data_IF_566371732649
#
_entry.id   IF_566371732649
#
_cell.length_a   1.000
_cell.length_b   1.000
_cell.length_c   1.000
_cell.angle_alpha   90.00
_cell.angle_beta   90.00
_cell.angle_gamma   90.00
#
_symmetry.space_group_name_H-M   'P 1'
#
loop_
_entity.id
_entity.type
_entity.pdbx_description
1 polymer ?
#
# COMPACT_ATOMS: atom_id res chain seq x y z
N UNK A 1 -29.26 34.12 -21.15
CA UNK A 1 -27.56 33.65 -21.22
C UNK A 1 -27.12 33.72 -19.67
N UNK A 2 -27.37 32.46 -19.10
CA UNK A 2 -27.24 32.22 -17.41
C UNK A 2 -26.12 30.89 -17.02
N UNK A 3 -24.44 31.65 -16.76
CA UNK A 3 -23.78 30.93 -16.85
C UNK A 3 -22.64 31.71 -16.16
N UNK A 4 -22.38 31.80 -14.43
CA UNK A 4 -22.05 30.36 -13.55
C UNK A 4 -22.36 30.67 -12.60
N UNK A 5 -22.17 30.27 -11.29
CA UNK A 5 -22.19 30.19 -9.72
C UNK A 5 -21.10 30.26 -9.13
N UNK A 6 -20.48 31.40 -9.35
CA UNK A 6 -19.55 32.09 -7.95
C UNK A 6 -20.13 31.76 -6.32
N UNK A 7 -20.19 30.37 -6.24
CA UNK A 7 -20.29 29.40 -4.82
C UNK A 7 -19.38 30.59 -3.87
N UNK A 8 -20.14 31.60 -3.15
CA UNK A 8 -19.26 32.60 -1.92
C UNK A 8 -18.18 31.43 -1.16
N UNK A 9 -17.12 32.07 -1.35
CA UNK A 9 -15.97 31.25 -0.42
C UNK A 9 -16.90 30.57 1.17
N UNK A 10 -17.23 31.38 1.93
CA UNK A 10 -17.80 30.46 3.03
C UNK A 10 -18.82 29.76 2.93
N UNK A 11 -19.55 29.66 1.73
CA UNK A 11 -20.76 28.25 1.20
C UNK A 11 -19.72 27.20 0.80
N UNK A 12 -18.49 27.42 0.34
CA UNK A 12 -17.66 26.22 -0.11
C UNK A 12 -17.02 25.59 0.89
N UNK A 13 -16.31 26.77 1.97
CA UNK A 13 -15.69 26.40 3.12
C UNK A 13 -16.80 25.40 4.36
N UNK A 14 -17.42 25.88 4.06
CA UNK A 14 -19.11 24.86 5.06
C UNK A 14 -19.18 23.41 4.62
N UNK A 15 -19.43 23.53 3.14
CA UNK A 15 -19.81 22.36 1.98
C UNK A 15 -18.58 21.22 2.04
N UNK A 16 -17.46 21.78 2.64
CA UNK A 16 -16.38 20.99 2.69
C UNK A 16 -16.27 20.53 3.73
N UNK A 17 -16.47 21.37 5.00
CA UNK A 17 -15.90 20.72 6.24
C UNK A 17 -17.19 19.77 6.59
N UNK A 18 -18.44 20.07 6.15
CA UNK A 18 -19.60 18.73 6.34
C UNK A 18 -19.31 17.78 5.34
N UNK A 19 -18.93 17.67 4.07
CA UNK A 19 -18.21 16.55 3.52
C UNK A 19 -17.33 15.60 4.15
N UNK A 20 -16.54 16.73 5.07
CA UNK A 20 -15.53 15.93 5.45
C UNK A 20 -15.36 15.27 7.17
N UNK A 21 -16.46 16.02 8.09
CA UNK A 21 -17.18 15.10 8.87
C UNK A 21 -17.87 14.05 8.66
N UNK A 22 -18.73 13.74 7.43
CA UNK A 22 -19.72 12.99 6.95
C UNK A 22 -18.67 12.03 6.55
N UNK A 23 -17.54 11.89 5.59
CA UNK A 23 -16.73 10.40 5.41
C UNK A 23 -15.98 10.38 6.98
N UNK A 24 -16.03 10.92 7.66
CA UNK A 24 -15.36 10.64 9.08
C UNK A 24 -16.07 9.87 9.84
N UNK A 25 -17.71 10.17 10.17
CA UNK A 25 -18.51 9.86 10.63
C UNK A 25 -19.02 8.51 10.13
N UNK A 26 -18.73 8.18 8.68
CA UNK A 26 -18.69 6.92 8.06
C UNK A 26 -17.20 5.65 8.09
N UNK A 27 -16.73 6.64 8.35
CA UNK A 27 -15.42 5.56 8.77
C UNK A 27 -15.28 5.15 10.48
N UNK A 28 -15.96 5.75 10.84
CA UNK A 28 -16.29 5.87 12.57
C UNK A 28 -17.21 4.55 12.60
N UNK A 29 -18.22 4.64 12.02
CA UNK A 29 -19.47 3.77 11.67
C UNK A 29 -19.06 2.60 11.05
N UNK A 30 -17.91 2.22 10.61
CA UNK A 30 -17.52 1.06 9.77
C UNK A 30 -18.28 0.46 8.81
N UNK A 31 -18.64 2.01 8.03
CA UNK A 31 -20.07 1.38 6.89
C UNK A 31 -19.50 2.17 5.36
N UNK A 32 -17.87 1.80 5.58
CA UNK A 32 -17.82 2.12 4.07
C UNK A 32 -17.06 0.95 3.85
N UNK A 33 -17.65 0.60 2.44
CA UNK A 33 -16.89 -0.55 1.55
C UNK A 33 -15.86 -0.39 0.91
N UNK A 34 -15.31 -1.22 1.16
CA UNK A 34 -13.92 -0.95 0.01
C UNK A 34 -13.96 -0.53 -1.72
N UNK A 35 -14.64 -0.36 -1.63
CA UNK A 35 -14.86 0.13 -3.64
C UNK A 35 -15.03 1.29 -3.43
N UNK A 36 -15.63 2.12 -2.24
CA UNK A 36 -15.74 3.63 -1.62
C UNK A 36 -15.00 4.44 -1.12
N UNK A 37 -13.77 3.61 -1.21
CA UNK A 37 -12.28 3.99 -0.20
C UNK A 37 -11.73 4.99 -1.26
N UNK A 38 -11.57 4.46 -2.58
CA UNK A 38 -10.50 5.36 -3.56
C UNK A 38 -11.79 6.81 -4.03
N UNK A 39 -13.17 6.46 -3.55
CA UNK A 39 -13.54 7.75 -4.03
C UNK A 39 -14.31 8.70 -3.27
N UNK A 40 -13.66 8.23 -1.78
CA UNK A 40 -13.52 8.91 -0.10
C UNK A 40 -12.50 9.61 -0.19
N UNK A 41 -11.21 8.81 -1.06
CA UNK A 41 -9.80 9.57 -1.05
C UNK A 41 -9.90 10.85 -2.31
N UNK A 42 -10.16 10.40 -3.14
CA UNK A 42 -10.21 11.50 -4.13
C UNK A 42 -10.97 13.00 -3.37
N UNK A 43 -12.56 12.32 -3.08
CA UNK A 43 -13.27 13.64 -2.58
C UNK A 43 -12.46 14.50 -1.48
N UNK A 44 -11.53 13.98 -0.47
CA UNK A 44 -10.23 14.30 -0.08
C UNK A 44 -9.30 15.33 -0.46
N UNK A 45 -8.91 14.70 -1.76
CA UNK A 45 -7.87 15.69 -2.43
C UNK A 45 -8.57 16.53 -3.13
N UNK A 46 -9.46 16.25 -3.17
CA UNK A 46 -10.36 17.17 -4.05
C UNK A 46 -10.95 18.44 -2.86
N UNK A 47 -11.08 18.49 -2.14
CA UNK A 47 -11.91 19.18 -0.74
C UNK A 47 -9.87 19.83 -0.26
N UNK A 48 -9.35 19.08 -0.09
CA UNK A 48 -7.36 20.03 -0.12
C UNK A 48 -7.35 20.63 -1.13
N UNK A 49 -7.41 20.70 -2.13
CA UNK A 49 -7.29 21.35 -3.72
C UNK A 49 -8.24 22.60 -3.53
N UNK A 50 -9.51 22.49 -2.95
CA UNK A 50 -10.00 23.70 -2.98
C UNK A 50 -9.84 24.63 -1.95
N UNK A 51 -9.62 23.88 -0.54
CA UNK A 51 -9.01 24.61 0.72
C UNK A 51 -7.78 25.37 0.05
N UNK A 52 -6.43 25.12 -0.16
CA UNK A 52 -5.46 25.35 -0.67
C UNK A 52 -5.94 27.00 -2.09
N UNK A 53 -6.70 26.54 -2.67
CA UNK A 53 -7.25 27.66 -3.64
C UNK A 53 -7.75 28.58 -2.69
N UNK A 54 -8.65 28.65 -1.86
CA UNK A 54 -9.45 29.57 -1.00
C UNK A 54 -8.22 30.06 -0.06
N UNK A 55 -7.23 29.45 0.25
CA UNK A 55 -5.82 29.94 0.72
C UNK A 55 -4.84 31.05 0.43
N UNK A 56 -5.34 30.83 -0.67
CA UNK A 56 -4.18 31.62 -1.64
C UNK A 56 -4.56 32.96 -2.27
N UNK A 57 -6.14 32.17 -2.75
CA UNK A 57 -7.12 33.34 -3.19
C UNK A 57 -8.19 33.98 -2.27
N UNK A 58 -8.41 33.70 -1.45
CA UNK A 58 -9.76 33.67 -0.66
C UNK A 58 -9.67 34.62 0.96
N UNK A 59 -10.15 34.87 1.18
CA UNK A 59 -10.48 36.14 2.51
C UNK A 59 -9.69 36.13 3.78
N UNK A 60 -8.31 36.61 3.91
CA UNK A 60 -7.82 36.80 5.03
C UNK A 60 -8.32 36.50 6.48
N UNK A 61 -9.47 37.12 6.74
CA UNK A 61 -10.34 36.81 7.89
C UNK A 61 -10.79 35.52 8.19
N UNK A 62 -10.55 34.14 7.29
CA UNK A 62 -11.15 33.13 7.56
C UNK A 62 -9.94 32.12 7.12
N UNK A 63 -8.24 32.94 7.08
CA UNK A 63 -7.62 32.30 7.11
C UNK A 63 -7.39 30.96 8.42
N UNK A 64 -7.71 30.92 9.15
CA UNK A 64 -7.83 29.82 10.38
C UNK A 64 -8.78 29.05 10.76
N UNK A 65 -9.94 29.55 9.86
CA UNK A 65 -11.01 28.25 9.26
C UNK A 65 -10.65 27.34 8.31
N UNK A 66 -10.15 28.17 7.12
CA UNK A 66 -9.19 27.01 6.18
C UNK A 66 -8.39 26.16 7.21
N UNK A 67 -7.41 26.83 7.45
CA UNK A 67 -6.55 26.01 8.45
C UNK A 67 -6.95 25.03 9.06
N UNK A 68 -7.85 25.61 9.97
CA UNK A 68 -8.69 24.36 10.69
C UNK A 68 -9.28 22.92 10.24
N UNK A 69 -9.68 22.95 9.04
CA UNK A 69 -10.57 22.60 8.08
C UNK A 69 -9.03 21.40 6.99
N UNK A 70 -8.08 22.48 7.21
CA UNK A 70 -7.07 21.60 5.81
C UNK A 70 -6.91 20.30 7.37
N UNK A 71 -6.54 20.76 8.16
CA UNK A 71 -6.03 19.45 9.41
C UNK A 71 -7.13 18.81 9.76
N UNK A 72 -8.43 19.01 9.28
CA UNK A 72 -9.35 17.71 9.54
C UNK A 72 -9.42 16.87 8.55
N UNK A 73 -9.26 17.58 7.19
CA UNK A 73 -9.32 16.75 6.18
C UNK A 73 -7.78 16.13 6.20
N UNK A 74 -6.75 16.47 6.97
CA UNK A 74 -5.43 16.06 6.68
C UNK A 74 -5.82 14.46 8.16
N UNK A 75 -6.64 14.61 8.89
CA UNK A 75 -6.34 13.74 9.97
C UNK A 75 -7.61 12.49 9.29
N UNK A 76 -9.15 13.10 8.57
CA UNK A 76 -9.73 12.05 8.24
C UNK A 76 -8.61 11.37 7.30
N UNK A 77 -8.20 11.61 6.28
CA UNK A 77 -7.30 10.93 5.42
C UNK A 77 -6.64 10.08 5.61
N UNK A 78 -5.56 10.96 6.99
CA UNK A 78 -4.73 9.47 8.32
C UNK A 78 -5.77 8.12 8.25
N UNK A 79 -7.06 8.58 8.92
CA UNK A 79 -8.02 7.49 9.81
C UNK A 79 -8.96 6.80 8.45
N UNK A 80 -8.61 7.36 6.48
CA UNK A 80 -8.73 6.43 5.99
C UNK A 80 -8.04 5.51 5.69
N UNK A 81 -7.14 5.76 5.53
CA UNK A 81 -5.39 4.70 5.02
C UNK A 81 -5.59 3.64 6.43
N UNK A 82 -5.81 3.78 7.65
CA UNK A 82 -5.50 2.94 8.61
C UNK A 82 -6.99 1.99 8.46
N UNK A 83 -7.89 2.57 8.08
CA UNK A 83 -9.40 1.50 8.07
C UNK A 83 -9.33 0.17 7.52
N UNK A 84 -8.27 0.07 6.90
CA UNK A 84 -8.32 -1.71 6.81
C UNK A 84 -6.93 -2.55 7.52
N UNK A 85 -6.45 -2.00 7.95
CA UNK A 85 -4.99 -2.58 8.79
C UNK A 85 -5.86 -3.61 10.25
N UNK A 86 -6.82 -3.13 10.27
CA UNK A 86 -7.52 -4.09 11.85
C UNK A 86 -8.39 -5.12 11.41
N UNK A 87 -8.91 -5.24 9.58
CA UNK A 87 -9.04 -6.16 9.48
C UNK A 87 -7.94 -7.32 9.23
N UNK A 88 -6.60 -7.19 8.94
CA UNK A 88 -5.42 -8.01 8.73
C UNK A 88 -5.37 -8.43 10.00
N UNK A 89 -5.62 -7.37 10.98
CA UNK A 89 -5.01 -8.60 12.15
C UNK A 89 -6.11 -9.66 13.49
N UNK A 90 -7.54 -9.43 12.60
CA UNK A 90 -8.07 -10.15 13.10
C UNK A 90 -8.72 -11.66 12.88
N UNK A 91 -7.67 -11.92 11.42
CA UNK A 91 -7.62 -13.49 11.08
C UNK A 91 -6.73 -14.36 12.05
N UNK A 92 -5.92 -14.05 12.94
CA UNK A 92 -5.36 -14.52 13.48
C UNK A 92 -5.96 -14.80 14.71
N UNK A 93 -7.38 -15.66 14.63
CA UNK A 93 -7.92 -16.43 15.56
C UNK A 93 -7.15 -17.81 15.68
N UNK A 94 -6.58 -17.53 17.41
CA UNK A 94 -6.13 -19.19 18.20
C UNK A 94 -6.78 -19.50 18.24
N UNK A 95 -7.53 -20.35 17.03
CA UNK A 95 -8.59 -21.78 17.23
C UNK A 95 -7.60 -22.88 17.77
N UNK A 96 -7.17 -22.93 18.73
CA UNK A 96 -7.03 -24.56 19.78
C UNK A 96 -8.59 -25.50 18.88
N UNK A 97 -8.73 -25.74 18.25
CA UNK A 97 -9.41 -26.93 17.65
C UNK A 97 -9.08 -28.20 17.17
N UNK A 98 -8.84 -29.35 17.63
CA UNK A 98 -8.78 -30.47 17.94
C UNK A 98 -9.67 -30.84 16.59
N UNK A 99 -9.46 -31.21 15.49
CA UNK A 99 -10.46 -32.06 14.45
C UNK A 99 -9.90 -33.30 15.19
N UNK A 100 -10.45 -34.07 15.62
CA UNK A 100 -10.73 -35.44 15.88
C UNK A 100 -11.67 -35.74 14.47
N UNK A 101 -10.89 -36.38 13.51
CA UNK A 101 -11.39 -37.16 12.30
C UNK A 101 -11.61 -38.40 12.76
N UNK A 102 -12.80 -39.55 12.64
CA UNK A 102 -12.93 -40.41 12.84
C UNK A 102 -12.59 -41.37 11.53
N UNK A 103 -12.20 -42.38 11.92
CA UNK A 103 -11.59 -43.49 10.53
C UNK A 103 -12.11 -44.47 10.45
N UNK A 104 -13.28 -44.12 9.32
CA UNK A 104 -13.88 -44.93 8.25
C UNK A 104 -14.66 -44.62 7.33
N UNK A 105 -13.69 -45.27 6.42
CA UNK A 105 -14.38 -45.71 5.02
C UNK A 105 -13.47 -44.49 4.21
N UNK A 106 -12.14 -45.05 3.42
CA UNK A 106 -11.22 -45.20 2.64
C UNK A 106 -12.32 -45.90 1.22
N UNK A 107 -12.60 -44.86 -0.02
CA UNK A 107 -12.47 -45.37 -0.83
C UNK A 107 -11.11 -44.86 -2.06
N UNK A 108 -10.73 -45.77 -2.59
CA UNK A 108 -9.58 -45.16 -3.53
C UNK A 108 -9.88 -44.55 -4.69
N UNK A 109 -9.23 -43.67 -5.23
CA UNK A 109 -9.22 -43.73 -6.70
C UNK A 109 -7.83 -42.48 -6.62
N UNK A 110 -6.72 -43.45 -7.43
CA UNK A 110 -5.27 -43.45 -7.67
C UNK A 110 -5.64 -42.25 -8.95
N UNK A 111 -4.64 -41.71 -8.26
CA UNK A 111 -3.54 -40.41 -9.66
C UNK A 111 -2.33 -40.21 -8.92
N UNK A 112 -1.58 -41.04 -9.27
CA UNK A 112 0.18 -40.70 -8.45
C UNK A 112 0.82 -39.83 -9.81
N UNK A 113 1.28 -39.09 -9.61
CA UNK A 113 3.05 -39.38 -9.37
C UNK A 113 3.56 -38.39 -8.63
N UNK A 114 4.49 -38.66 -7.80
CA UNK A 114 5.76 -38.51 -7.13
C UNK A 114 5.42 -36.88 -6.50
N UNK A 115 5.49 -37.64 -4.89
CA UNK A 115 5.84 -37.00 -3.90
C UNK A 115 7.39 -37.08 -3.54
N UNK A 116 7.76 -35.71 -3.76
CA UNK A 116 9.40 -35.44 -3.02
C UNK A 116 8.85 -35.10 -1.53
N UNK A 117 9.38 -36.30 -0.99
CA UNK A 117 9.31 -35.93 0.53
C UNK A 117 10.00 -34.81 0.81
N UNK A 118 9.81 -33.57 1.44
CA UNK A 118 10.91 -32.69 1.84
C UNK A 118 10.11 -31.81 3.01
N UNK A 119 10.06 -32.37 4.17
CA UNK A 119 10.38 -32.21 5.68
C UNK A 119 9.52 -31.07 6.18
N UNK A 120 8.93 -31.34 6.93
CA UNK A 120 8.31 -30.25 8.17
C UNK A 120 9.82 -29.85 8.87
N UNK A 121 10.13 -28.93 8.80
CA UNK A 121 11.13 -28.20 9.51
C UNK A 121 10.91 -26.52 9.23
N UNK A 122 9.66 -25.91 11.02
CA UNK A 122 10.57 -25.25 11.98
C UNK A 122 10.99 -23.83 11.19
N UNK A 123 10.21 -22.62 12.35
CA UNK A 123 11.04 -21.80 12.71
C UNK A 123 12.17 -21.12 11.98
N UNK A 124 12.21 -20.00 10.98
CA UNK A 124 13.66 -19.19 10.81
C UNK A 124 13.40 -19.57 9.34
N UNK A 125 13.08 -18.79 8.30
CA UNK A 125 13.08 -18.69 7.36
C UNK A 125 14.79 -17.20 6.85
N UNK A 126 15.27 -18.29 6.95
CA UNK A 126 17.05 -17.82 6.60
C UNK A 126 17.16 -17.11 5.97
N UNK A 127 18.44 -16.19 6.99
CA UNK A 127 17.97 -15.05 5.58
C UNK A 127 18.39 -15.18 4.14
N UNK A 128 19.57 -16.06 3.77
CA UNK A 128 20.26 -16.19 2.89
C UNK A 128 18.91 -16.93 1.57
N UNK A 129 17.97 -17.62 1.92
CA UNK A 129 17.10 -18.32 0.85
C UNK A 129 16.29 -16.92 0.37
N UNK A 130 16.09 -15.73 1.21
CA UNK A 130 15.33 -14.58 0.89
C UNK A 130 16.31 -13.72 0.27
N UNK A 131 16.87 -12.93 0.77
CA UNK A 131 18.13 -12.72 -0.19
C UNK A 131 18.40 -13.08 -1.85
N UNK A 132 18.32 -14.25 -1.71
CA UNK A 132 18.45 -15.38 -3.14
C UNK A 132 17.01 -14.97 -3.97
N UNK A 133 16.31 -15.16 -3.23
CA UNK A 133 14.97 -14.86 -4.39
C UNK A 133 14.94 -13.62 -4.68
N UNK A 134 15.33 -12.62 -4.10
CA UNK A 134 15.12 -10.95 -4.15
C UNK A 134 16.27 -10.44 -5.37
N UNK A 135 17.06 -11.28 -5.12
CA UNK A 135 18.28 -10.80 -6.29
C UNK A 135 17.71 -11.56 -7.30
N UNK A 136 17.28 -12.97 -7.26
CA UNK A 136 16.73 -13.22 -8.77
C UNK A 136 15.18 -12.47 -9.30
N UNK A 137 14.52 -12.21 -8.37
CA UNK A 137 13.32 -11.61 -9.12
C UNK A 137 13.97 -9.78 -9.33
N UNK A 138 14.90 -9.27 -8.74
CA UNK A 138 15.73 -8.44 -9.40
C UNK A 138 16.10 -8.81 -10.89
N UNK A 139 17.13 -9.31 -10.61
CA UNK A 139 17.84 -10.20 -12.19
C UNK A 139 15.88 -10.25 -13.28
N UNK A 140 14.97 -10.43 -13.48
CA UNK A 140 14.03 -10.04 -13.93
C UNK A 140 14.00 -8.83 -13.72
N UNK A 141 13.51 -7.97 -13.05
CA UNK A 141 12.98 -6.69 -13.35
C UNK A 141 14.11 -5.66 -13.71
N UNK A 142 15.47 -5.90 -13.99
CA UNK A 142 16.91 -5.69 -14.60
C UNK A 142 16.62 -5.51 -15.86
N UNK A 143 15.79 -6.76 -16.61
CA UNK A 143 16.08 -7.05 -18.07
C UNK A 143 14.66 -6.41 -18.40
N UNK A 144 13.07 -6.44 -17.74
CA UNK A 144 12.16 -5.29 -17.99
C UNK A 144 11.95 -4.13 -18.31
N UNK A 145 13.31 -3.08 -17.27
CA UNK A 145 13.31 -1.61 -17.04
C UNK A 145 14.31 -1.55 -18.44
N UNK A 146 15.66 -2.22 -18.95
CA UNK A 146 16.26 -2.27 -20.14
C UNK A 146 14.90 -2.35 -21.27
N UNK A 147 14.27 -3.01 -21.47
CA UNK A 147 13.22 -3.25 -22.06
C UNK A 147 12.20 -2.04 -22.75
N UNK A 148 11.55 -1.66 -21.23
CA UNK A 148 10.62 -0.30 -21.42
C UNK A 148 11.61 1.03 -21.94
N UNK A 149 12.38 0.71 -20.88
CA UNK A 149 13.72 2.53 -21.88
C UNK A 149 13.64 2.20 -22.97
N UNK A 150 13.69 1.20 -24.00
CA UNK A 150 14.16 1.02 -25.42
C UNK A 150 12.79 0.93 -25.93
N UNK A 151 11.79 1.01 -25.65
CA UNK A 151 10.48 0.79 -26.07
C UNK A 151 9.94 2.07 -25.50
N UNK A 152 10.41 2.99 -24.71
CA UNK A 152 9.88 4.43 -24.43
C UNK A 152 8.18 3.88 -23.54
N UNK A 153 8.17 2.72 -23.18
CA UNK A 153 7.37 2.47 -22.35
C UNK A 153 6.77 2.78 -21.18
N UNK A 154 6.18 4.21 -20.13
CA UNK A 154 6.05 4.99 -19.56
C UNK A 154 5.31 4.10 -18.46
N UNK A 155 4.37 3.32 -19.24
CA UNK A 155 3.35 2.37 -18.03
C UNK A 155 4.28 1.05 -17.83
N UNK A 156 5.23 0.61 -18.48
CA UNK A 156 5.95 -0.70 -17.82
C UNK A 156 7.00 -0.40 -16.85
N UNK A 157 7.73 0.80 -17.28
CA UNK A 157 8.71 1.62 -16.44
C UNK A 157 7.92 2.12 -14.91
N UNK A 158 6.83 2.49 -15.16
CA UNK A 158 5.86 2.89 -13.87
C UNK A 158 6.15 1.20 -12.89
N UNK A 159 5.56 0.43 -13.71
CA UNK A 159 5.13 -1.27 -12.56
C UNK A 159 6.86 -1.74 -12.03
N UNK A 160 7.79 -1.56 -13.11
CA UNK A 160 8.67 -1.71 -12.89
C UNK A 160 9.39 -0.84 -11.79
N UNK A 161 9.29 0.71 -11.88
CA UNK A 161 9.51 1.29 -10.35
C UNK A 161 9.08 0.89 -9.16
N UNK A 162 7.91 0.75 -8.94
CA UNK A 162 6.84 -0.09 -7.81
C UNK A 162 7.67 -1.61 -7.28
N UNK A 163 7.66 -1.90 -8.66
CA UNK A 163 8.17 -3.62 -8.42
C UNK A 163 10.09 -3.67 -7.38
N UNK A 164 10.48 -1.95 -8.26
CA UNK A 164 11.72 -2.13 -7.80
C UNK A 164 11.83 -1.06 -6.21
N UNK A 165 10.90 -0.39 -5.68
CA UNK A 165 10.39 -0.42 -4.35
C UNK A 165 10.00 -1.48 -3.25
N UNK A 166 9.39 -1.87 -3.90
CA UNK A 166 8.97 -3.71 -3.03
C UNK A 166 10.30 -4.31 -2.86
N UNK A 167 11.23 -4.51 -3.46
CA UNK A 167 12.54 -5.49 -3.50
C UNK A 167 13.30 -4.18 -2.30
N UNK A 168 13.15 -3.27 -2.79
CA UNK A 168 13.80 -2.27 -1.47
C UNK A 168 13.18 -2.43 -0.26
N UNK A 169 11.92 -2.22 0.19
CA UNK A 169 11.03 -2.84 1.08
C UNK A 169 11.60 -4.14 2.05
N UNK A 170 11.51 -5.25 0.95
CA UNK A 170 11.70 -6.50 1.47
C UNK A 170 13.61 -6.36 2.29
N UNK A 171 13.99 -5.95 1.20
CA UNK A 171 15.93 -5.94 1.81
C UNK A 171 16.05 -5.37 3.11
N UNK A 172 15.40 -4.38 3.18
CA UNK A 172 15.30 -3.64 4.21
C UNK A 172 14.54 -4.80 5.66
N UNK A 173 13.43 -5.14 5.10
CA UNK A 173 13.26 -6.07 6.64
C UNK A 173 14.15 -7.31 6.64
N UNK A 174 15.25 -7.80 6.02
CA UNK A 174 15.94 -8.66 6.18
C UNK A 174 17.12 -8.12 7.31
N UNK A 175 16.84 -8.78 8.38
CA UNK A 175 17.30 -8.36 9.50
C UNK A 175 18.80 -9.77 9.21
N UNK A 176 20.07 -9.02 8.59
CA UNK A 176 21.54 -9.14 8.23
C UNK A 176 22.32 -8.77 9.44
N UNK A 177 22.92 -9.67 10.26
CA UNK A 177 24.32 -9.53 10.99
C UNK A 177 25.11 -8.46 10.19
N UNK A 178 25.49 -7.62 10.48
CA UNK A 178 26.92 -6.63 9.66
C UNK A 178 28.01 -7.27 9.43
N UNK A 179 28.09 -8.07 10.78
CA UNK A 179 29.66 -9.26 10.23
C UNK A 179 29.61 -10.54 9.38
N UNK A 180 28.29 -10.42 8.57
CA UNK A 180 28.14 -11.85 7.43
C UNK A 180 28.65 -11.28 6.41
N UNK A 181 28.80 -12.34 5.10
CA UNK A 181 29.02 -12.31 4.17
C UNK A 181 27.70 -11.86 3.46
N UNK A 182 27.04 -12.21 3.98
CA UNK A 182 25.49 -12.21 3.54
C UNK A 182 25.23 -10.38 3.43
N UNK A 183 25.59 -9.67 4.14
CA UNK A 183 25.93 -8.28 4.64
C UNK A 183 26.18 -7.34 3.22
N UNK A 184 27.11 -7.78 3.29
CA UNK A 184 27.70 -7.27 2.26
C UNK A 184 26.92 -7.57 0.23
N UNK A 185 26.41 -9.01 0.20
CA UNK A 185 25.47 -9.18 -1.07
C UNK A 185 24.30 -8.48 -0.71
N UNK A 186 24.05 -8.14 0.65
CA UNK A 186 22.37 -6.83 0.58
C UNK A 186 22.74 -5.88 0.29
N UNK A 187 24.01 -5.13 0.95
CA UNK A 187 24.30 -3.44 0.38
C UNK A 187 24.67 -3.45 -0.70
N UNK A 188 25.19 -4.63 -1.42
CA UNK A 188 25.65 -4.66 -2.93
C UNK A 188 24.24 -4.96 -4.21
N UNK A 189 23.12 -5.14 -3.37
CA UNK A 189 21.75 -5.35 -3.83
C UNK A 189 21.06 -4.02 -3.74
N UNK A 190 21.11 -3.38 -2.43
CA UNK A 190 20.29 -2.16 -2.05
C UNK A 190 21.09 -1.07 -2.90
N UNK A 191 22.10 -1.13 -3.18
CA UNK A 191 23.16 -0.53 -4.31
C UNK A 191 22.59 -0.30 -5.62
N UNK A 192 22.56 -1.71 -6.10
CA UNK A 192 22.28 -1.48 -7.89
C UNK A 192 20.75 -1.12 -7.66
N UNK A 193 19.71 -1.53 -6.57
CA UNK A 193 18.56 -1.53 -6.83
C UNK A 193 18.37 0.26 -7.19
N UNK A 194 18.86 0.72 -6.07
CA UNK A 194 18.96 2.59 -6.00
C UNK A 194 19.13 2.98 -7.41
N UNK A 195 20.23 2.37 -7.96
CA UNK A 195 20.64 2.72 -9.55
C UNK A 195 19.90 2.47 -10.64
N UNK A 196 19.00 1.45 -10.58
CA UNK A 196 17.98 1.49 -11.81
C UNK A 196 16.87 1.70 -11.25
N UNK A 197 16.26 2.50 -10.23
CA UNK A 197 15.63 3.26 -9.52
C UNK A 197 15.34 4.67 -10.28
N UNK A 198 16.36 5.28 -10.02
CA UNK A 198 17.45 6.42 -10.61
C UNK A 198 16.82 6.65 -12.03
N UNK A 199 17.01 5.65 -12.69
CA UNK A 199 16.58 5.45 -14.05
C UNK A 199 15.87 5.66 -14.98
N UNK A 200 14.44 5.00 -14.00
CA UNK A 200 13.30 5.01 -14.00
C UNK A 200 12.37 6.72 -13.75
#
# INVERSE_FOLDING_TARGET
MGSANSKKPEITIRAIRSSTEDIRSSLRRKQVPLQNKEELHQTLINNSKQLNTLRSKGPKKKQLEIDQIQKLVRDVNEELLEYNDDQLDKGADESHSFIHVNPARIKSQKITPKVSKGRSNSRGIFPVTKLNEIEHQFSKVKNDVIVGIKNRDNQSLLLQKNKIEMLQTDLELLNITQSSTLFEKKENLERELYRYYQKL
#
